data_IF_285970461246
#
_entry.id   IF_285970461246
#
_cell.length_a   1.000
_cell.length_b   1.000
_cell.length_c   1.000
_cell.angle_alpha   90.00
_cell.angle_beta   90.00
_cell.angle_gamma   90.00
#
_symmetry.space_group_name_H-M   'P 1'
#
loop_
_entity.id
_entity.type
_entity.pdbx_description
1 polymer ?
#
# COMPACT_ATOMS: atom_id res chain seq x y z
N UNK A 1 -36.37 14.59 -34.92
CA UNK A 1 -36.34 13.60 -33.91
C UNK A 1 -35.17 12.43 -33.88
N UNK A 2 -34.10 13.23 -33.32
CA UNK A 2 -32.90 12.56 -32.87
C UNK A 2 -32.81 12.61 -31.59
N UNK A 3 -33.11 12.67 -30.69
CA UNK A 3 -33.18 12.51 -29.11
C UNK A 3 -33.49 10.77 -29.05
N UNK A 4 -34.30 10.02 -29.43
CA UNK A 4 -34.22 8.56 -28.81
C UNK A 4 -32.89 8.00 -29.15
N UNK A 5 -32.52 7.79 -29.88
CA UNK A 5 -31.12 7.19 -29.72
C UNK A 5 -29.91 7.73 -29.23
N UNK A 6 -30.10 8.74 -28.69
CA UNK A 6 -28.67 9.15 -27.86
C UNK A 6 -29.25 8.43 -25.98
N UNK A 7 -30.42 9.06 -26.10
CA UNK A 7 -30.90 8.60 -24.69
C UNK A 7 -30.69 7.38 -24.50
N UNK A 8 -30.98 6.06 -25.77
CA UNK A 8 -31.11 4.98 -25.44
C UNK A 8 -29.74 4.21 -25.29
N UNK A 9 -28.67 5.18 -26.54
CA UNK A 9 -26.97 4.77 -25.64
C UNK A 9 -26.47 5.20 -24.36
N UNK A 10 -26.74 6.18 -24.08
CA UNK A 10 -26.56 6.66 -22.48
C UNK A 10 -27.38 5.71 -21.40
N UNK A 11 -28.33 5.30 -21.34
CA UNK A 11 -29.12 4.20 -20.99
C UNK A 11 -28.11 3.08 -20.33
N UNK A 12 -28.18 2.47 -22.00
CA UNK A 12 -27.14 1.37 -21.99
C UNK A 12 -26.08 1.16 -21.51
N UNK A 13 -24.92 2.52 -21.71
CA UNK A 13 -23.40 2.38 -21.16
C UNK A 13 -24.18 2.45 -19.47
N UNK A 14 -24.71 3.31 -18.96
CA UNK A 14 -25.23 2.90 -17.57
C UNK A 14 -25.34 1.92 -16.90
N UNK A 15 -26.02 1.07 -17.47
CA UNK A 15 -26.47 -0.40 -16.74
C UNK A 15 -24.91 -1.17 -16.89
N UNK A 16 -24.31 -1.03 -18.68
CA UNK A 16 -22.89 -1.86 -18.90
C UNK A 16 -22.40 -1.40 -17.65
N UNK A 17 -21.87 0.38 -17.35
CA UNK A 17 -21.52 0.48 -15.90
C UNK A 17 -21.67 0.04 -14.77
N UNK A 18 -23.01 0.08 -14.18
CA UNK A 18 -23.06 -0.72 -13.34
C UNK A 18 -22.86 -2.50 -12.97
N UNK A 19 -23.13 -2.89 -13.95
CA UNK A 19 -22.73 -4.31 -13.81
C UNK A 19 -21.45 -4.65 -13.83
N UNK A 20 -20.30 -3.97 -14.44
CA UNK A 20 -19.32 -4.16 -14.70
C UNK A 20 -18.17 -3.87 -13.33
N UNK A 21 -19.15 -2.40 -12.67
CA UNK A 21 -18.24 -2.36 -11.31
C UNK A 21 -18.37 -3.28 -10.41
N UNK A 22 -16.94 -3.70 -9.89
CA UNK A 22 -17.18 -5.01 -8.46
C UNK A 22 -17.99 -3.89 -7.35
N UNK A 23 -18.80 -4.79 -6.88
CA UNK A 23 -19.81 -4.10 -5.69
C UNK A 23 -18.51 -4.71 -4.68
N UNK A 24 -18.13 -3.60 -4.15
CA UNK A 24 -17.41 -3.59 -2.59
C UNK A 24 -18.41 -3.78 -1.32
N UNK A 25 -18.34 -4.96 -0.98
CA UNK A 25 -19.27 -5.31 -0.50
C UNK A 25 -18.66 -5.30 1.35
N UNK A 26 -18.96 -3.76 2.56
CA UNK A 26 -18.66 -4.02 3.84
C UNK A 26 -19.21 -4.91 4.37
N UNK A 27 -17.95 -5.97 5.33
CA UNK A 27 -18.58 -6.12 6.23
C UNK A 27 -19.42 -5.59 7.37
N UNK A 28 -20.69 -6.33 7.77
CA UNK A 28 -22.39 -5.43 8.52
C UNK A 28 -21.14 -5.58 9.80
N UNK A 29 -21.29 -3.93 10.28
CA UNK A 29 -20.30 -3.60 11.82
C UNK A 29 -21.22 -4.14 12.63
N UNK A 30 -22.41 -4.18 12.80
CA UNK A 30 -23.57 -5.23 13.51
C UNK A 30 -23.78 -6.52 13.73
N UNK A 31 -23.09 -6.93 13.23
CA UNK A 31 -22.78 -8.75 13.43
C UNK A 31 -21.77 -8.97 14.48
N UNK A 32 -22.24 -9.93 15.23
CA UNK A 32 -21.35 -10.10 16.22
C UNK A 32 -19.79 -10.99 15.83
N UNK A 33 -19.97 -11.63 14.54
CA UNK A 33 -19.53 -12.43 14.16
C UNK A 33 -18.27 -11.92 13.16
N UNK A 34 -18.28 -10.39 13.70
CA UNK A 34 -17.12 -9.61 12.56
C UNK A 34 -16.21 -8.85 13.80
N UNK A 35 -14.58 -9.58 13.52
CA UNK A 35 -13.52 -9.30 14.27
C UNK A 35 -12.47 -8.12 13.85
N UNK A 36 -11.64 -7.61 14.30
CA UNK A 36 -10.76 -6.49 13.60
C UNK A 36 -9.14 -7.23 13.85
N UNK A 37 -9.09 -7.28 12.33
CA UNK A 37 -7.59 -8.03 12.28
C UNK A 37 -7.23 -6.90 11.70
N UNK A 38 -5.52 -6.95 12.06
CA UNK A 38 -3.93 -5.97 11.75
C UNK A 38 -3.26 -7.02 10.42
N UNK A 39 -3.77 -5.89 9.92
CA UNK A 39 -2.69 -6.68 8.67
C UNK A 39 -2.10 -5.73 8.03
N UNK A 40 -0.88 -6.14 7.91
CA UNK A 40 0.25 -5.34 7.29
C UNK A 40 0.85 -5.25 5.71
N UNK A 41 0.82 -3.98 5.31
CA UNK A 41 0.95 -3.37 4.10
C UNK A 41 1.76 -2.73 3.80
N UNK A 42 2.50 -3.21 2.58
CA UNK A 42 3.99 -2.64 2.03
C UNK A 42 3.07 -1.06 1.57
N UNK A 43 3.91 0.09 1.75
CA UNK A 43 4.19 1.21 1.53
C UNK A 43 5.25 2.05 0.63
N UNK A 44 5.00 2.54 -0.57
CA UNK A 44 6.03 3.37 -0.84
C UNK A 44 6.03 5.08 -0.24
N UNK A 45 6.67 4.72 0.93
CA UNK A 45 7.22 6.31 1.23
C UNK A 45 8.29 6.92 1.14
N UNK A 46 8.35 8.44 0.73
CA UNK A 46 9.38 8.70 0.42
C UNK A 46 10.14 9.79 1.74
N UNK A 47 11.59 8.95 1.44
CA UNK A 47 12.60 9.01 2.60
C UNK A 47 13.41 10.12 2.05
N UNK A 48 13.71 11.33 3.21
CA UNK A 48 14.92 12.50 3.00
C UNK A 48 16.21 11.28 3.44
N UNK A 49 17.43 11.49 2.92
CA UNK A 49 18.57 11.15 3.15
C UNK A 49 19.71 11.85 3.11
N UNK A 50 21.15 12.02 3.86
CA UNK A 50 21.88 12.83 3.42
C UNK A 50 22.72 12.88 2.34
N UNK A 51 22.63 12.80 1.24
CA UNK A 51 23.40 12.75 0.14
C UNK A 51 25.00 13.72 -0.01
N UNK A 52 25.86 12.59 0.14
CA UNK A 52 27.20 13.71 -0.08
C UNK A 52 27.41 13.86 -1.11
N UNK A 53 28.38 15.00 -1.24
CA UNK A 53 29.09 15.41 -2.27
C UNK A 53 30.12 16.19 -2.24
N UNK A 54 31.09 16.14 -3.07
CA UNK A 54 32.68 17.05 -2.66
C UNK A 54 32.47 18.67 -3.05
N UNK A 55 32.79 19.08 -1.91
CA UNK A 55 32.94 20.87 -1.94
C UNK A 55 34.28 21.35 -1.92
N UNK A 56 34.52 21.95 -3.16
CA UNK A 56 35.80 22.78 -3.14
C UNK A 56 35.92 23.87 -2.94
N UNK A 57 37.42 23.77 -1.87
CA UNK A 57 37.13 25.32 -1.30
C UNK A 57 39.32 25.54 -1.85
N UNK A 58 39.11 27.08 -1.29
CA UNK A 58 40.71 27.36 -1.76
C UNK A 58 41.27 27.55 0.23
N UNK A 59 42.36 27.43 -0.16
CA UNK A 59 43.23 28.06 1.63
C UNK A 59 44.07 28.52 0.80
N UNK A 60 45.07 29.43 1.94
CA UNK A 60 46.09 29.64 1.84
C UNK A 60 47.54 28.44 2.25
N UNK A 61 47.77 28.15 1.15
CA UNK A 61 49.90 27.48 2.30
C UNK A 61 50.86 28.16 2.48
N UNK A 62 51.40 27.21 3.24
CA UNK A 62 51.91 28.09 4.21
C UNK A 62 53.75 28.55 3.51
N UNK A 63 53.97 27.78 1.79
CA UNK A 63 55.05 28.11 0.85
C UNK A 63 55.27 29.73 0.35
N UNK A 64 56.01 30.13 1.02
CA UNK A 64 56.68 31.74 0.58
C UNK A 64 56.86 31.64 -0.89
N UNK A 65 57.37 30.89 -1.56
CA UNK A 65 57.59 30.97 -3.25
C UNK A 65 56.36 30.79 -4.16
N UNK A 66 54.92 30.48 -3.74
CA UNK A 66 54.18 30.13 -4.15
C UNK A 66 52.77 31.79 -3.97
N UNK A 67 52.66 31.68 -4.64
CA UNK A 67 51.37 33.12 -4.33
C UNK A 67 49.97 32.17 -5.14
N UNK A 68 50.14 30.90 -4.60
CA UNK A 68 48.67 30.18 -5.03
C UNK A 68 48.23 29.58 -4.00
N UNK A 69 46.70 29.67 -3.99
CA UNK A 69 45.76 29.22 -3.40
C UNK A 69 45.64 27.91 -3.68
N UNK A 70 45.65 26.69 -2.71
CA UNK A 70 45.73 25.59 -2.64
C UNK A 70 44.11 25.17 -2.53
N UNK A 71 43.98 23.89 -3.27
CA UNK A 71 42.61 23.40 -3.54
C UNK A 71 42.86 22.69 -2.40
N UNK A 72 41.44 22.10 -1.70
CA UNK A 72 41.00 21.66 -0.50
C UNK A 72 39.44 21.19 -0.83
N UNK A 73 39.60 19.77 -0.70
CA UNK A 73 38.21 18.72 -1.00
C UNK A 73 37.79 18.42 0.42
N UNK A 74 36.39 18.62 0.61
CA UNK A 74 35.49 18.53 1.78
C UNK A 74 34.26 17.81 1.49
N UNK A 75 33.67 16.63 1.89
CA UNK A 75 32.43 15.94 1.95
C UNK A 75 31.94 16.79 2.79
N UNK A 76 31.14 17.25 1.82
CA UNK A 76 29.68 18.13 2.77
C UNK A 76 28.08 17.21 2.35
N UNK A 77 27.22 17.13 3.19
CA UNK A 77 26.12 16.75 2.75
C UNK A 77 24.55 17.60 2.89
N UNK A 78 24.08 16.79 1.46
CA UNK A 78 22.74 17.62 1.52
C UNK A 78 21.82 16.90 1.57
N UNK A 79 20.40 17.12 1.74
CA UNK A 79 19.08 16.74 1.58
C UNK A 79 19.07 16.33 0.26
N UNK A 80 18.70 15.18 0.09
CA UNK A 80 18.18 14.10 -1.01
C UNK A 80 16.83 13.27 -0.86
N UNK A 81 16.41 12.84 -1.79
CA UNK A 81 15.20 12.00 -0.97
C UNK A 81 15.01 11.28 -2.16
N UNK A 82 14.52 9.49 -1.59
CA UNK A 82 14.44 8.32 -2.56
C UNK A 82 13.07 7.74 -1.72
N UNK A 83 12.68 6.76 -2.78
CA UNK A 83 11.41 6.16 -2.68
C UNK A 83 11.99 4.45 -1.85
N UNK A 84 11.36 4.21 -1.07
CA UNK A 84 11.52 2.95 -0.01
C UNK A 84 10.20 2.66 0.37
N UNK A 85 10.19 1.32 0.31
CA UNK A 85 9.25 0.19 0.50
C UNK A 85 9.19 0.87 2.15
N UNK A 86 8.39 0.77 2.71
CA UNK A 86 8.17 0.49 4.31
C UNK A 86 6.84 0.00 4.89
N UNK A 87 6.61 -1.59 5.61
CA UNK A 87 5.25 -2.36 5.81
C UNK A 87 4.80 -1.35 7.35
N UNK A 88 3.81 -0.90 6.69
CA UNK A 88 2.89 0.00 7.94
C UNK A 88 1.48 -0.84 8.30
N UNK A 89 0.12 -0.63 8.75
CA UNK A 89 -0.21 -1.66 9.91
C UNK A 89 -1.90 -0.91 9.85
N UNK A 90 -2.46 -1.59 9.12
CA UNK A 90 -3.99 -1.24 9.05
C UNK A 90 -5.32 -2.16 9.95
N UNK A 91 -6.00 -1.56 10.57
CA UNK A 91 -7.06 -2.14 11.29
C UNK A 91 -7.87 -2.79 10.00
N UNK A 92 -8.38 -3.27 9.87
CA UNK A 92 -9.73 -4.03 9.01
C UNK A 92 -10.64 -5.11 9.99
N UNK A 93 -12.00 -4.94 9.30
CA UNK A 93 -12.76 -6.18 9.68
C UNK A 93 -12.73 -7.26 8.91
N UNK A 94 -12.82 -8.40 9.57
CA UNK A 94 -12.70 -9.47 8.83
C UNK A 94 -13.87 -10.58 9.81
N UNK A 95 -14.09 -11.53 9.32
CA UNK A 95 -15.24 -12.65 9.93
C UNK A 95 -14.13 -13.02 10.92
N UNK A 96 -14.54 -13.61 11.99
CA UNK A 96 -13.87 -13.86 12.98
C UNK A 96 -13.25 -15.52 12.76
N UNK A 97 -12.50 -16.10 13.35
CA UNK A 97 -12.22 -17.40 12.95
C UNK A 97 -13.15 -18.27 13.29
N UNK A 98 -13.37 -19.20 12.05
CA UNK A 98 -14.68 -20.07 11.72
C UNK A 98 -16.09 -19.71 11.49
N UNK A 99 -15.93 -18.57 10.47
CA UNK A 99 -16.88 -17.75 9.90
C UNK A 99 -16.15 -17.42 8.53
N UNK A 100 -17.13 -17.39 8.01
CA UNK A 100 -16.92 -17.28 6.68
C UNK A 100 -17.87 -15.73 5.95
N UNK A 101 -17.16 -15.00 5.08
CA UNK A 101 -17.84 -13.91 4.33
C UNK A 101 -18.80 -14.30 3.60
N UNK A 102 -20.50 -14.25 3.35
CA UNK A 102 -21.19 -14.57 2.35
C UNK A 102 -21.87 -12.85 2.77
N UNK A 103 -21.40 -12.22 1.53
CA UNK A 103 -21.93 -10.79 1.53
C UNK A 103 -21.71 -10.33 2.43
N UNK A 104 -22.36 -9.41 2.85
CA UNK A 104 -22.45 -8.69 4.05
C UNK A 104 -22.44 -9.14 5.94
N UNK A 105 -22.40 -10.53 5.80
CA UNK A 105 -22.66 -11.13 6.62
C UNK A 105 -21.50 -12.07 7.10
N UNK A 106 -21.47 -12.54 8.60
CA UNK A 106 -20.07 -13.82 8.86
C UNK A 106 -20.85 -14.96 9.57
N UNK A 107 -21.33 -15.84 8.40
CA UNK A 107 -21.78 -17.49 8.17
C UNK A 107 -21.06 -18.51 8.84
N UNK A 108 -21.34 -19.39 9.94
CA UNK A 108 -20.71 -20.28 10.36
C UNK A 108 -20.67 -21.42 9.03
N UNK A 109 -19.31 -21.92 8.73
CA UNK A 109 -19.20 -22.48 7.67
C UNK A 109 -19.77 -24.26 8.88
N UNK A 110 -20.65 -24.76 8.35
CA UNK A 110 -21.17 -26.12 8.89
C UNK A 110 -20.84 -27.17 7.43
N UNK A 111 -19.30 -27.08 7.50
CA UNK A 111 -18.46 -28.21 6.23
C UNK A 111 -18.05 -29.17 6.92
N UNK A 112 -18.19 -30.43 6.97
CA UNK A 112 -18.27 -31.95 6.99
C UNK A 112 -16.56 -31.52 6.13
N UNK A 113 -16.68 -30.91 5.27
CA UNK A 113 -15.15 -31.20 4.36
C UNK A 113 -13.92 -30.30 5.17
N UNK A 114 -14.20 -29.49 6.22
CA UNK A 114 -12.74 -28.94 6.85
C UNK A 114 -12.83 -30.00 7.78
N UNK A 115 -13.50 -30.66 9.02
CA UNK A 115 -13.19 -31.70 8.95
C UNK A 115 -12.28 -32.83 8.58
N UNK A 116 -12.23 -33.16 7.41
CA UNK A 116 -11.49 -33.90 6.56
C UNK A 116 -10.19 -33.53 6.09
N UNK A 117 -10.41 -32.44 5.58
CA UNK A 117 -8.96 -31.34 5.62
C UNK A 117 -8.32 -31.69 6.60
N UNK A 118 -8.88 -31.60 8.44
CA UNK A 118 -7.82 -31.64 8.92
C UNK A 118 -7.73 -32.88 9.30
N UNK A 119 -8.65 -33.84 8.82
CA UNK A 119 -7.86 -35.88 9.14
C UNK A 119 -6.76 -35.78 8.72
N UNK A 120 -6.67 -35.25 6.76
CA UNK A 120 -5.81 -35.16 5.90
C UNK A 120 -4.90 -34.86 6.31
N UNK A 121 -4.79 -33.43 6.62
CA UNK A 121 -3.22 -32.71 7.05
C UNK A 121 -3.03 -33.24 7.95
N UNK A 122 -3.70 -34.30 8.70
CA UNK A 122 -2.69 -35.42 9.90
C UNK A 122 -2.22 -34.40 11.40
N UNK A 123 -2.91 -33.39 11.63
CA UNK A 123 -2.41 -32.27 12.75
C UNK A 123 -3.23 -32.86 14.18
N UNK A 124 -3.17 -34.49 14.71
CA UNK A 124 -3.59 -35.17 15.21
C UNK A 124 -2.48 -36.30 16.16
#
# INVERSE_FOLDING_TARGET
MHTSGSLSLTLTVMVVLGVITPRVWSLNPDDPNVCSHWESYAVTVQESYAHPFDQVYYTRCTDILNWFKCTRHRISYKTAYRRGVRTMYRRRSQCCPGYFESGELCVREFSILTWLDMFIEGVL
#
